data_IF_772590054920
#
_entry.id   IF_772590054920
#
_cell.length_a   1.000
_cell.length_b   1.000
_cell.length_c   1.000
_cell.angle_alpha   90.00
_cell.angle_beta   90.00
_cell.angle_gamma   90.00
#
_symmetry.space_group_name_H-M   'P 1'
#
loop_
_entity.id
_entity.type
_entity.pdbx_description
1 polymer ?
#
# COMPACT_ATOMS: atom_id res chain seq x y z
N UNK A 1 -1.70 15.08 40.59
CA UNK A 1 -3.43 15.27 39.72
C UNK A 1 -2.27 15.70 37.96
N UNK A 2 -2.93 15.21 36.99
CA UNK A 2 -2.11 15.33 35.54
C UNK A 2 -3.51 16.68 35.37
N UNK A 3 -2.93 17.55 34.94
CA UNK A 3 -3.81 18.82 34.16
C UNK A 3 -3.43 18.91 32.52
N UNK A 4 -4.79 18.90 31.86
CA UNK A 4 -4.50 19.27 30.43
C UNK A 4 -4.88 20.37 30.10
N UNK A 5 -4.01 21.26 29.55
CA UNK A 5 -4.54 22.28 28.85
C UNK A 5 -4.85 22.53 27.29
N UNK A 6 -6.04 23.03 27.79
CA UNK A 6 -6.45 23.36 26.38
C UNK A 6 -6.40 24.69 26.03
N UNK A 7 -6.33 25.67 24.48
CA UNK A 7 -6.47 26.62 24.44
C UNK A 7 -7.83 26.75 23.51
N UNK A 8 -8.05 28.15 23.58
CA UNK A 8 -9.38 29.18 23.05
C UNK A 8 -9.31 28.50 21.54
N UNK A 9 -8.02 28.61 21.11
CA UNK A 9 -8.24 28.03 19.48
C UNK A 9 -8.75 26.62 19.34
N UNK A 10 -8.37 25.79 20.49
CA UNK A 10 -8.77 24.85 20.57
C UNK A 10 -10.41 24.36 20.72
N UNK A 11 -10.29 25.01 21.48
CA UNK A 11 -11.66 25.00 21.82
C UNK A 11 -12.62 25.28 20.72
N UNK A 12 -12.15 26.71 19.81
CA UNK A 12 -13.12 27.03 18.79
C UNK A 12 -13.20 26.28 18.20
N UNK A 13 -12.24 25.54 17.42
CA UNK A 13 -12.32 24.41 16.28
C UNK A 13 -12.95 23.05 17.06
N UNK A 14 -13.33 22.95 17.93
CA UNK A 14 -13.67 21.58 18.62
C UNK A 14 -15.73 22.22 18.62
N UNK A 15 -15.83 23.23 18.99
CA UNK A 15 -17.25 23.96 19.13
C UNK A 15 -17.96 23.71 17.91
N UNK A 16 -18.90 23.22 17.48
CA UNK A 16 -20.16 22.53 16.49
C UNK A 16 -19.34 20.81 16.16
N UNK A 17 -19.09 20.48 16.23
CA UNK A 17 -18.24 19.18 15.77
C UNK A 17 -19.71 18.12 16.52
N UNK A 18 -19.49 16.81 15.95
CA UNK A 18 -20.20 15.80 16.66
C UNK A 18 -19.42 15.63 18.05
N UNK A 19 -19.83 15.09 18.95
CA UNK A 19 -19.56 14.73 20.44
C UNK A 19 -18.61 13.88 20.15
N UNK A 20 -18.85 12.69 19.32
CA UNK A 20 -17.90 11.68 19.57
C UNK A 20 -16.40 12.06 18.82
N UNK A 21 -16.29 13.00 17.92
CA UNK A 21 -15.07 14.01 17.53
C UNK A 21 -14.96 14.34 19.00
N UNK A 22 -14.84 15.47 19.88
CA UNK A 22 -14.71 16.58 20.74
C UNK A 22 -14.15 15.11 21.60
N UNK A 23 -14.91 14.08 22.31
CA UNK A 23 -14.27 13.26 22.80
C UNK A 23 -12.90 13.07 22.62
N UNK A 24 -13.21 12.00 21.47
CA UNK A 24 -11.89 11.53 20.58
C UNK A 24 -10.75 12.31 21.11
N UNK A 25 -10.70 13.47 20.50
CA UNK A 25 -9.73 14.45 20.45
C UNK A 25 -9.27 14.78 22.16
N UNK A 26 -10.72 15.12 23.20
CA UNK A 26 -9.86 15.50 24.36
C UNK A 26 -9.60 14.15 25.29
N UNK A 27 -10.24 13.08 25.25
CA UNK A 27 -9.91 11.65 26.00
C UNK A 27 -8.70 11.16 25.49
N UNK A 28 -8.32 10.83 23.97
CA UNK A 28 -7.71 9.67 23.46
C UNK A 28 -6.75 10.22 22.40
N UNK A 29 -6.38 11.20 22.35
CA UNK A 29 -5.79 11.84 21.76
C UNK A 29 -4.73 12.97 22.07
N UNK A 30 -5.44 13.78 23.43
CA UNK A 30 -4.35 15.38 23.88
C UNK A 30 -3.54 14.63 24.82
N UNK A 31 -3.96 13.90 25.89
CA UNK A 31 -3.32 13.36 26.86
C UNK A 31 -1.72 13.02 26.54
N UNK A 32 -1.60 12.62 25.35
CA UNK A 32 -0.33 11.60 24.60
C UNK A 32 0.20 12.06 23.83
N UNK A 33 -0.03 13.70 23.45
CA UNK A 33 0.71 14.63 22.76
C UNK A 33 2.01 14.66 23.24
N UNK A 34 3.35 14.91 22.51
CA UNK A 34 4.47 15.29 22.34
C UNK A 34 4.13 16.61 22.54
N UNK A 35 3.99 17.46 23.63
CA UNK A 35 3.69 18.84 23.48
C UNK A 35 5.47 20.01 22.42
N UNK A 36 6.37 18.65 22.23
CA UNK A 36 7.50 19.53 21.79
C UNK A 36 7.11 19.23 20.41
N UNK A 37 7.00 18.07 19.79
CA UNK A 37 6.83 17.99 18.66
C UNK A 37 5.00 18.26 18.12
N UNK A 38 4.19 18.42 18.56
CA UNK A 38 2.87 18.16 18.48
C UNK A 38 2.55 16.75 17.91
N UNK A 39 3.10 15.82 17.97
CA UNK A 39 2.85 14.79 17.61
C UNK A 39 2.27 13.46 18.77
N UNK A 40 1.52 12.43 18.41
CA UNK A 40 0.86 11.79 18.99
C UNK A 40 0.82 10.06 18.07
N UNK A 41 1.22 9.04 18.94
CA UNK A 41 1.18 8.05 18.14
C UNK A 41 2.53 6.93 17.96
N UNK A 42 3.82 8.08 18.23
CA UNK A 42 5.00 7.20 18.39
C UNK A 42 5.47 6.81 19.94
N UNK A 43 5.33 7.95 20.71
CA UNK A 43 5.76 7.56 22.11
C UNK A 43 5.10 6.72 22.73
N UNK A 44 3.44 6.82 22.55
CA UNK A 44 2.74 5.64 22.60
C UNK A 44 1.99 5.56 21.54
N UNK A 45 2.05 4.16 21.18
CA UNK A 45 1.41 3.54 19.66
C UNK A 45 0.11 3.72 19.88
N UNK A 46 -0.79 4.23 18.86
CA UNK A 46 -2.61 4.09 18.97
C UNK A 46 -2.77 2.93 18.06
N UNK A 47 -4.08 2.41 18.17
CA UNK A 47 -4.76 1.73 17.55
C UNK A 47 -6.06 2.07 17.29
N UNK A 48 -7.33 2.06 16.24
CA UNK A 48 -8.24 1.66 16.45
C UNK A 48 -8.98 1.43 17.27
N UNK A 49 -8.62 0.52 17.83
CA UNK A 49 -8.79 -0.29 19.09
C UNK A 49 -9.29 0.42 20.30
N UNK A 50 -7.57 1.15 20.53
CA UNK A 50 -7.20 1.25 21.86
C UNK A 50 -8.48 2.63 21.91
N UNK A 51 -8.64 3.33 20.47
CA UNK A 51 -9.41 4.20 20.77
C UNK A 51 -10.70 4.28 20.82
N UNK A 52 -11.35 2.75 20.19
CA UNK A 52 -12.87 2.73 20.49
C UNK A 52 -12.83 2.33 22.50
N UNK A 53 -11.77 1.98 22.69
CA UNK A 53 -12.18 1.23 24.34
C UNK A 53 -12.15 2.65 25.33
N UNK A 54 -10.75 3.63 24.90
CA UNK A 54 -10.91 5.26 25.85
C UNK A 54 -12.39 5.96 25.64
N UNK A 55 -13.47 5.63 24.49
CA UNK A 55 -13.98 5.83 24.22
C UNK A 55 -15.83 5.03 24.86
N UNK A 56 -15.12 4.40 25.42
CA UNK A 56 -16.38 3.10 26.03
C UNK A 56 -17.46 3.90 27.10
N UNK A 57 -18.64 3.52 27.07
CA UNK A 57 -19.72 4.32 27.82
C UNK A 57 -20.23 2.91 28.66
N UNK A 58 -20.24 3.57 30.00
CA UNK A 58 -20.44 2.14 30.87
C UNK A 58 -22.15 2.29 31.03
N UNK A 59 -22.80 1.18 31.24
CA UNK A 59 -23.94 0.95 31.16
C UNK A 59 -24.91 1.65 32.20
N UNK A 60 -25.29 2.76 32.06
CA UNK A 60 -26.13 3.80 32.97
C UNK A 60 -27.49 3.67 32.57
N UNK A 61 -28.84 3.57 33.26
CA UNK A 61 -30.28 3.66 32.92
C UNK A 61 -30.63 4.77 32.02
N UNK A 62 -31.58 4.68 30.30
CA UNK A 62 -31.64 5.68 29.76
C UNK A 62 -30.82 6.06 28.66
N UNK A 63 -29.51 5.25 29.28
CA UNK A 63 -28.33 5.98 28.16
C UNK A 63 -27.73 4.52 27.30
N UNK A 64 -27.43 4.90 25.98
CA UNK A 64 -27.11 3.64 25.12
C UNK A 64 -25.67 3.17 25.55
N UNK A 65 -25.18 1.89 26.10
CA UNK A 65 -23.75 2.16 26.26
C UNK A 65 -23.33 1.41 25.51
N UNK A 66 -21.72 1.06 25.68
CA UNK A 66 -20.76 0.41 24.94
C UNK A 66 -19.88 1.30 24.29
N UNK A 67 -19.07 0.87 23.06
CA UNK A 67 -17.89 1.92 22.49
C UNK A 67 -18.76 1.89 21.26
N UNK A 68 -18.16 3.12 20.22
CA UNK A 68 -18.39 3.56 19.20
C UNK A 68 -17.57 2.76 18.10
N UNK A 69 -18.16 2.10 17.23
CA UNK A 69 -17.67 1.63 15.91
C UNK A 69 -16.53 1.71 15.44
N UNK A 70 -15.84 0.90 15.20
CA UNK A 70 -14.18 1.25 14.44
C UNK A 70 -14.07 2.49 13.07
N UNK A 71 -15.42 2.13 12.46
CA UNK A 71 -15.61 2.99 11.26
C UNK A 71 -16.10 4.41 11.74
N UNK A 72 -17.29 4.62 12.74
CA UNK A 72 -17.22 5.53 13.57
C UNK A 72 -16.29 6.23 14.09
N UNK A 73 -15.36 5.59 14.50
CA UNK A 73 -13.82 6.37 14.72
C UNK A 73 -13.16 6.86 13.65
N UNK A 74 -13.19 5.87 12.79
CA UNK A 74 -12.44 6.39 11.46
C UNK A 74 -12.76 8.02 10.46
N UNK A 75 -14.06 8.03 10.88
CA UNK A 75 -15.03 8.96 10.27
C UNK A 75 -14.99 10.58 11.18
N UNK A 76 -15.04 10.14 12.75
CA UNK A 76 -14.05 11.29 13.98
C UNK A 76 -13.15 11.85 13.52
N UNK A 77 -12.19 10.84 13.05
CA UNK A 77 -10.88 10.86 12.66
C UNK A 77 -10.77 11.67 11.50
N UNK A 78 -11.43 11.27 10.82
CA UNK A 78 -11.45 12.81 9.52
C UNK A 78 -12.57 13.60 9.22
N UNK A 79 -13.34 14.00 10.57
CA UNK A 79 -13.64 15.02 10.78
C UNK A 79 -12.79 15.79 11.62
N UNK A 80 -12.12 15.35 12.62
CA UNK A 80 -11.10 16.01 12.96
C UNK A 80 -10.02 16.53 12.54
N UNK A 81 -9.30 16.06 11.20
CA UNK A 81 -8.61 16.40 10.19
C UNK A 81 -9.05 17.63 9.62
N UNK A 82 -11.17 17.57 8.86
CA UNK A 82 -11.21 18.73 8.01
C UNK A 82 -11.61 20.13 9.01
N UNK A 83 -11.60 19.23 10.24
CA UNK A 83 -12.00 21.14 11.51
C UNK A 83 -10.03 21.64 11.45
N UNK A 84 -9.16 20.86 10.74
CA UNK A 84 -8.10 21.45 11.39
C UNK A 84 -7.14 21.22 13.13
N UNK A 85 -8.10 20.44 13.64
CA UNK A 85 -7.58 19.92 14.77
C UNK A 85 -6.11 18.86 14.81
N UNK A 86 -6.32 18.23 13.52
CA UNK A 86 -5.40 17.14 13.50
C UNK A 86 -4.67 17.10 11.92
N UNK A 87 -3.88 16.34 11.67
CA UNK A 87 -3.35 15.99 10.53
C UNK A 87 -2.82 14.38 10.74
N UNK A 88 -3.00 13.51 9.50
CA UNK A 88 -3.07 11.80 9.42
C UNK A 88 -1.78 11.65 9.11
N UNK A 89 -0.81 11.45 9.65
CA UNK A 89 0.08 11.12 9.63
C UNK A 89 1.05 9.20 9.69
N UNK A 90 -0.17 8.74 9.43
CA UNK A 90 0.11 7.26 9.53
C UNK A 90 1.05 6.73 8.74
N UNK A 91 2.04 6.49 9.33
CA UNK A 91 2.95 5.60 9.03
C UNK A 91 3.29 4.05 9.61
N UNK A 92 3.35 3.10 8.55
CA UNK A 92 3.52 2.06 8.04
C UNK A 92 1.77 1.37 8.68
N UNK A 93 2.01 0.80 9.68
CA UNK A 93 0.97 -0.28 10.22
C UNK A 93 0.58 0.81 11.55
N UNK A 94 0.95 2.22 12.18
CA UNK A 94 0.99 2.74 13.22
C UNK A 94 0.25 3.89 12.65
N UNK A 95 -1.07 4.44 13.73
CA UNK A 95 -1.66 5.18 13.70
C UNK A 95 -0.97 6.61 14.37
N UNK A 96 -0.36 7.58 13.56
CA UNK A 96 0.48 9.10 14.27
C UNK A 96 -0.62 10.09 13.71
N UNK A 97 -0.60 10.91 14.49
CA UNK A 97 -1.34 12.09 14.12
C UNK A 97 -0.33 13.48 14.58
N UNK A 98 -0.56 14.26 13.87
CA UNK A 98 0.09 15.74 14.14
C UNK A 98 -0.99 16.79 14.81
N UNK A 99 -0.64 17.30 16.02
CA UNK A 99 -1.83 18.28 16.07
C UNK A 99 -1.40 19.41 16.07
N UNK A 100 -2.10 20.43 15.47
CA UNK A 100 -1.54 21.47 14.53
C UNK A 100 -1.93 22.71 15.39
N UNK A 101 -2.89 22.22 16.52
CA UNK A 101 -3.09 23.86 17.39
C UNK A 101 -2.42 23.74 18.45
N UNK A 102 -1.41 23.13 18.99
CA UNK A 102 -0.71 23.06 19.92
C UNK A 102 0.08 23.86 20.56
N UNK A 103 0.05 24.65 21.44
CA UNK A 103 0.67 25.76 21.96
C UNK A 103 2.28 24.63 22.33
N UNK A 104 2.79 25.27 21.11
CA UNK A 104 4.47 24.75 21.58
C UNK A 104 5.00 26.11 22.55
N UNK A 105 5.56 25.19 23.82
CA UNK A 105 5.90 26.08 25.03
C UNK A 105 6.91 27.07 24.92
N UNK A 106 7.24 27.52 23.81
CA UNK A 106 8.57 28.39 23.68
C UNK A 106 7.63 29.91 23.36
N UNK A 107 6.69 30.65 23.24
CA UNK A 107 6.38 31.65 23.01
C UNK A 107 5.96 32.14 24.99
N UNK A 108 6.07 31.87 25.78
CA UNK A 108 5.81 32.54 27.26
C UNK A 108 7.07 32.25 28.37
N UNK A 109 8.03 33.29 27.45
CA UNK A 109 9.06 33.59 28.33
C UNK A 109 9.32 35.36 27.86
N UNK A 110 9.09 36.03 27.14
CA UNK A 110 8.71 37.25 26.63
C UNK A 110 7.76 37.76 26.90
N UNK A 111 7.47 37.81 28.30
CA UNK A 111 6.56 38.89 28.80
C UNK A 111 7.00 39.68 28.85
N UNK A 112 7.34 40.88 28.97
CA UNK A 112 8.09 42.16 29.86
C UNK A 112 7.15 42.32 31.16
N UNK A 113 8.21 42.07 32.03
CA UNK A 113 7.46 42.43 33.37
C UNK A 113 6.34 43.88 33.30
N UNK A 114 5.37 43.52 32.33
CA UNK A 114 4.47 45.04 33.63
C UNK A 114 3.69 44.35 34.65
N UNK A 115 4.97 45.04 35.97
CA UNK A 115 4.15 45.24 36.80
C UNK A 115 3.15 46.55 37.24
N UNK A 116 2.34 46.14 37.81
CA UNK A 116 1.26 47.27 38.49
C UNK A 116 1.50 47.66 39.44
N UNK A 117 2.13 48.15 40.11
CA UNK A 117 2.15 49.06 41.39
C UNK A 117 2.44 50.49 41.25
N UNK A 118 0.85 51.20 42.17
CA UNK A 118 0.77 52.77 41.71
C UNK A 118 1.83 52.97 43.24
N UNK A 119 2.08 54.51 43.60
CA UNK A 119 2.61 55.32 43.67
C UNK A 119 4.13 55.41 43.82
N UNK A 120 4.08 56.67 43.39
CA UNK A 120 4.96 58.26 44.25
C UNK A 120 6.57 57.85 43.77
N UNK A 121 6.51 59.47 42.93
CA UNK A 121 7.92 60.36 42.99
C UNK A 121 8.99 60.17 43.85
N UNK A 122 9.81 60.34 42.82
CA UNK A 122 11.32 61.49 43.40
C UNK A 122 12.46 60.87 42.87
N UNK A 123 13.03 61.29 42.27
CA UNK A 123 14.54 61.87 41.33
C UNK A 123 15.31 61.39 42.02
N UNK A 124 16.46 60.85 40.53
CA UNK A 124 17.44 61.60 39.62
C UNK A 124 18.23 60.45 39.36
N UNK A 125 19.19 61.11 38.12
CA UNK A 125 20.04 60.78 37.35
C UNK A 125 21.05 60.00 37.69
N UNK A 126 21.98 59.05 36.80
CA UNK A 126 23.10 59.10 36.72
C UNK A 126 23.37 58.18 34.81
N UNK A 127 24.09 58.97 34.33
CA UNK A 127 24.50 59.07 33.26
C UNK A 127 26.11 57.63 33.15
N UNK A 128 26.62 56.66 32.45
CA UNK A 128 27.66 56.69 31.46
C UNK A 128 27.50 54.82 30.96
N UNK A 129 27.89 55.09 29.96
CA UNK A 129 28.69 55.36 28.32
C UNK A 129 29.63 53.88 28.34
N UNK A 130 29.74 53.56 26.96
CA UNK A 130 30.51 52.57 25.92
C UNK A 130 31.49 51.96 26.19
N UNK A 131 31.61 50.59 25.09
CA UNK A 131 31.96 50.29 24.15
C UNK A 131 31.93 48.12 24.15
N UNK A 132 31.31 48.14 23.28
CA UNK A 132 31.69 47.50 21.72
C UNK A 132 32.97 46.38 21.62
N UNK A 133 32.35 45.57 20.48
CA UNK A 133 33.27 44.41 19.76
C UNK A 133 33.23 43.10 20.65
N UNK A 134 33.19 41.86 20.11
CA UNK A 134 33.34 41.42 18.73
C UNK A 134 32.92 39.46 18.73
N UNK A 135 33.26 39.02 17.80
CA UNK A 135 32.66 38.11 17.03
C UNK A 135 33.82 36.46 17.41
N UNK A 136 32.91 35.78 17.52
CA UNK A 136 33.42 34.11 17.01
C UNK A 136 34.72 33.45 17.80
N UNK A 137 34.73 32.26 18.07
CA UNK A 137 35.26 31.02 18.06
C UNK A 137 35.25 30.16 19.35
N UNK A 138 34.81 29.16 19.19
CA UNK A 138 35.13 27.66 20.25
C UNK A 138 34.91 26.45 19.27
N UNK A 139 35.86 25.82 18.92
CA UNK A 139 36.49 24.32 18.88
C UNK A 139 35.43 23.34 19.26
N UNK A 140 35.18 22.45 19.24
CA UNK A 140 35.13 21.31 19.10
C UNK A 140 35.85 20.19 20.35
N UNK A 141 35.12 18.96 20.29
CA UNK A 141 35.57 17.72 21.31
C UNK A 141 34.68 17.80 22.69
N UNK A 142 34.12 16.83 23.25
CA UNK A 142 34.54 15.08 23.29
C UNK A 142 33.39 14.14 23.02
N UNK A 143 34.16 12.93 22.29
CA UNK A 143 34.71 12.12 22.71
C UNK A 143 33.48 10.83 23.30
N UNK A 144 33.21 9.80 22.82
CA UNK A 144 32.74 8.51 22.84
C UNK A 144 32.75 8.03 24.57
N UNK A 145 31.66 7.53 24.20
CA UNK A 145 31.07 5.88 24.68
C UNK A 145 30.22 5.47 25.45
N UNK A 146 28.96 4.52 24.81
CA UNK A 146 28.64 3.76 25.44
C UNK A 146 27.59 2.85 24.57
N UNK A 147 27.76 1.32 24.19
CA UNK A 147 27.52 0.68 24.31
C UNK A 147 26.17 0.08 22.97
N UNK A 148 27.00 -1.24 22.42
CA UNK A 148 26.49 -1.81 21.32
C UNK A 148 25.72 -2.75 21.93
N UNK A 149 24.65 -2.39 21.74
CA UNK A 149 23.22 -3.50 21.74
C UNK A 149 22.27 -3.13 20.37
N UNK A 150 22.05 -4.55 20.10
CA UNK A 150 21.95 -5.08 18.26
C UNK A 150 20.90 -4.20 17.64
N UNK A 151 21.32 -3.49 16.19
CA UNK A 151 20.69 -3.04 15.56
C UNK A 151 19.35 -4.01 14.76
N UNK A 152 17.97 -3.96 15.60
CA UNK A 152 16.90 -3.20 14.77
C UNK A 152 17.04 -2.89 14.05
N UNK A 153 16.70 -3.00 12.72
CA UNK A 153 16.75 -1.97 11.66
C UNK A 153 15.07 -0.94 11.91
N UNK A 154 15.56 0.27 12.82
CA UNK A 154 14.41 0.99 12.11
C UNK A 154 14.40 1.48 10.82
N UNK A 155 13.29 0.70 10.38
CA UNK A 155 13.43 1.27 8.77
C UNK A 155 12.45 2.23 8.55
N UNK A 156 13.39 3.11 8.91
CA UNK A 156 12.95 4.86 8.66
C UNK A 156 11.79 4.71 7.25
N UNK A 157 10.97 5.76 7.34
CA UNK A 157 9.77 6.40 6.22
C UNK A 157 10.59 6.51 5.35
N UNK A 158 11.86 7.06 5.07
CA UNK A 158 11.94 7.15 3.63
C UNK A 158 12.77 5.66 3.17
N UNK A 159 12.57 4.60 3.52
CA UNK A 159 12.68 3.48 3.08
C UNK A 159 11.23 3.04 2.02
N UNK A 160 10.50 3.25 3.17
CA UNK A 160 9.11 2.72 2.09
C UNK A 160 8.67 3.88 1.00
N UNK A 161 9.21 5.29 1.03
CA UNK A 161 8.90 5.80 -0.05
C UNK A 161 10.36 5.26 -1.29
N UNK A 162 11.42 4.94 -0.79
CA UNK A 162 12.36 4.60 -1.55
C UNK A 162 11.88 3.57 -2.32
N UNK A 163 11.16 2.22 -1.22
CA UNK A 163 10.82 1.07 -2.22
C UNK A 163 9.80 1.17 -3.21
N UNK A 164 9.34 2.30 -2.59
CA UNK A 164 7.80 2.23 -3.56
C UNK A 164 8.45 2.60 -5.22
N UNK A 165 9.20 3.73 -4.96
CA UNK A 165 9.55 4.21 -5.98
C UNK A 165 10.57 3.63 -7.32
N UNK A 166 11.05 2.72 -6.47
CA UNK A 166 11.86 1.49 -7.03
C UNK A 166 11.00 0.49 -7.23
N UNK A 167 9.82 -0.05 -6.88
CA UNK A 167 8.89 -0.86 -7.80
C UNK A 167 8.01 -0.37 -8.50
N UNK A 168 7.49 1.09 -8.67
CA UNK A 168 6.85 1.53 -9.94
C UNK A 168 7.72 1.70 -11.27
N UNK A 169 9.40 1.93 -10.71
CA UNK A 169 9.79 2.36 -12.08
C UNK A 169 9.99 0.76 -12.51
N UNK A 170 10.19 -0.44 -11.43
CA UNK A 170 10.28 -1.58 -12.49
C UNK A 170 8.39 -2.03 -13.10
N UNK A 171 7.52 -1.88 -12.27
CA UNK A 171 6.40 -2.25 -12.48
C UNK A 171 5.89 -1.28 -13.98
N UNK A 172 6.55 -0.35 -14.17
CA UNK A 172 6.45 0.52 -15.65
C UNK A 172 7.36 0.04 -16.46
N UNK A 173 8.52 -0.35 -16.16
CA UNK A 173 9.13 -1.15 -17.15
C UNK A 173 8.89 -2.68 -17.76
N UNK A 174 7.68 -3.23 -17.17
CA UNK A 174 7.48 -4.73 -17.01
C UNK A 174 6.28 -4.99 -18.18
N UNK A 175 6.50 -5.49 -19.15
CA UNK A 175 6.09 -5.70 -20.33
C UNK A 175 4.50 -6.28 -20.61
N UNK A 176 3.93 -7.05 -19.38
CA UNK A 176 2.87 -7.19 -19.33
C UNK A 176 2.44 -7.28 -17.74
N UNK A 177 2.19 -6.06 -16.95
CA UNK A 177 2.27 -6.04 -15.60
C UNK A 177 0.75 -6.65 -15.21
N UNK A 178 0.39 -7.86 -14.62
CA UNK A 178 -0.47 -8.45 -13.82
C UNK A 178 -0.50 -8.37 -12.72
N UNK A 179 -1.85 -8.10 -11.71
CA UNK A 179 -1.77 -7.87 -10.54
C UNK A 179 -0.89 -7.56 -9.39
N UNK A 180 -0.68 -6.52 -9.39
CA UNK A 180 -0.23 -5.31 -8.88
C UNK A 180 0.03 -5.57 -7.04
N UNK A 181 -0.97 -5.64 -6.69
CA UNK A 181 -0.95 -5.53 -5.55
C UNK A 181 -0.20 -7.76 -4.76
N UNK A 182 -0.04 -8.62 -5.33
CA UNK A 182 0.52 -9.48 -5.45
C UNK A 182 1.46 -9.16 -5.81
N UNK A 183 2.15 -8.65 -6.91
CA UNK A 183 3.77 -8.10 -7.13
C UNK A 183 4.03 -7.29 -5.81
N UNK A 184 3.71 -6.34 -5.55
CA UNK A 184 4.29 -5.25 -4.61
C UNK A 184 4.26 -6.64 -3.57
N UNK A 185 3.55 -7.63 -2.72
CA UNK A 185 3.63 -8.18 -1.95
C UNK A 185 4.92 -9.26 -1.61
N UNK A 186 5.16 -9.80 -3.57
CA UNK A 186 6.49 -10.32 -3.36
C UNK A 186 7.88 -9.02 -3.13
N UNK A 187 7.43 -8.28 -3.76
CA UNK A 187 8.70 -7.16 -3.85
C UNK A 187 8.87 -6.37 -2.41
N UNK A 188 8.15 -6.40 -1.53
CA UNK A 188 8.05 -6.18 -0.19
C UNK A 188 9.00 -7.55 0.13
N UNK A 189 8.32 -8.88 0.41
CA UNK A 189 9.29 -10.07 0.85
C UNK A 189 10.60 -9.45 0.61
N UNK A 190 10.80 -9.41 -0.56
CA UNK A 190 12.23 -9.70 -1.17
C UNK A 190 12.93 -7.78 -0.13
N UNK A 191 12.65 -7.01 -0.13
CA UNK A 191 13.33 -6.13 0.66
C UNK A 191 15.03 -5.31 -0.23
N UNK A 192 14.33 -5.31 -1.81
CA UNK A 192 16.04 -5.29 -2.44
C UNK A 192 16.47 -3.93 -1.96
N UNK A 193 17.72 -3.78 -1.69
CA UNK A 193 18.79 -3.11 -2.22
C UNK A 193 18.79 -2.60 -2.83
N UNK A 194 19.70 -1.15 -3.21
CA UNK A 194 19.24 -0.37 -3.90
C UNK A 194 20.32 -1.04 -5.02
N UNK A 195 21.98 -1.72 -4.79
CA UNK A 195 22.40 -2.77 -6.13
C UNK A 195 21.56 -4.10 -6.30
N UNK A 196 20.60 -4.67 -5.36
CA UNK A 196 20.02 -5.67 -5.67
C UNK A 196 18.93 -5.24 -6.87
N UNK A 197 18.46 -4.08 -6.68
CA UNK A 197 16.91 -3.74 -7.50
C UNK A 197 17.79 -2.96 -9.31
N UNK A 198 19.14 -2.37 -9.10
CA UNK A 198 19.71 -2.12 -10.31
C UNK A 198 20.03 -3.29 -10.88
N UNK A 199 20.46 -4.70 -10.59
CA UNK A 199 20.49 -5.96 -11.04
C UNK A 199 19.15 -6.40 -11.29
N UNK A 200 18.32 -6.26 -10.95
CA UNK A 200 16.79 -6.66 -11.39
C UNK A 200 16.17 -6.04 -12.75
N UNK A 201 16.54 -4.40 -12.91
CA UNK A 201 16.04 -4.15 -13.76
C UNK A 201 17.44 -4.33 -14.81
N UNK A 202 17.92 -4.49 -15.08
CA UNK A 202 19.10 -5.32 -16.20
C UNK A 202 19.23 -6.09 -16.76
N UNK A 203 18.93 -7.49 -15.80
CA UNK A 203 18.41 -8.36 -15.82
C UNK A 203 16.69 -8.46 -16.98
N UNK A 204 15.76 -8.00 -15.90
CA UNK A 204 14.39 -7.59 -17.01
C UNK A 204 14.59 -6.78 -18.40
N UNK A 205 15.50 -5.66 -18.44
CA UNK A 205 15.78 -5.05 -19.71
C UNK A 205 16.56 -6.35 -21.22
N UNK A 206 17.63 -7.09 -20.09
CA UNK A 206 17.87 -7.94 -20.99
C UNK A 206 17.17 -9.29 -21.47
N UNK A 207 16.22 -9.63 -20.80
CA UNK A 207 15.23 -10.56 -20.99
C UNK A 207 14.52 -9.96 -22.26
N UNK A 208 14.23 -8.68 -21.88
CA UNK A 208 12.59 -8.09 -22.89
C UNK A 208 13.96 -7.73 -24.32
N UNK A 209 14.97 -7.51 -24.73
CA UNK A 209 15.22 -7.64 -25.41
C UNK A 209 15.76 -8.85 -26.15
N UNK A 210 16.01 -10.06 -25.22
CA UNK A 210 15.85 -10.99 -26.19
C UNK A 210 14.65 -12.05 -26.34
N UNK A 211 13.84 -11.49 -25.73
CA UNK A 211 12.64 -12.11 -26.34
C UNK A 211 12.04 -11.12 -27.80
N UNK A 212 12.36 -9.78 -27.71
CA UNK A 212 12.57 -9.34 -29.05
C UNK A 212 13.05 -9.37 -30.11
N UNK A 213 14.02 -10.02 -29.89
CA UNK A 213 14.74 -10.69 -30.85
C UNK A 213 14.47 -11.99 -31.30
N UNK A 214 13.91 -13.26 -30.44
CA UNK A 214 13.81 -13.72 -30.75
C UNK A 214 12.10 -14.04 -31.80
N UNK A 215 11.47 -12.93 -31.29
CA UNK A 215 10.11 -12.32 -32.01
C UNK A 215 10.69 -12.21 -33.71
N UNK A 216 11.46 -11.04 -33.78
CA UNK A 216 11.81 -10.57 -34.88
C UNK A 216 12.53 -11.41 -35.34
N UNK A 217 13.31 -12.91 -35.16
CA UNK A 217 13.72 -13.60 -36.15
C UNK A 217 12.30 -14.79 -36.14
N UNK A 218 11.14 -14.73 -36.06
CA UNK A 218 9.99 -15.64 -36.41
C UNK A 218 10.04 -16.63 -35.23
N UNK A 219 10.90 -17.03 -34.48
CA UNK A 219 10.50 -17.83 -33.75
C UNK A 219 9.05 -18.12 -32.60
N UNK A 220 8.87 -19.22 -32.27
CA UNK A 220 8.06 -18.84 -31.47
C UNK A 220 8.50 -18.94 -30.07
N UNK A 221 7.74 -18.18 -29.35
CA UNK A 221 8.11 -17.47 -28.28
C UNK A 221 7.26 -17.91 -27.05
N UNK A 222 6.71 -18.39 -25.80
CA UNK A 222 6.18 -18.59 -24.64
C UNK A 222 5.45 -17.50 -23.76
N UNK A 223 4.58 -17.24 -23.77
CA UNK A 223 4.19 -16.06 -22.51
C UNK A 223 4.99 -15.17 -21.41
N UNK A 224 4.98 -14.17 -21.84
CA UNK A 224 5.21 -13.34 -20.71
C UNK A 224 4.97 -14.17 -19.10
N UNK A 225 6.09 -14.10 -18.29
CA UNK A 225 6.19 -14.06 -17.16
C UNK A 225 5.45 -13.56 -16.33
N UNK A 226 4.55 -13.75 -15.23
CA UNK A 226 3.85 -12.76 -14.09
C UNK A 226 4.76 -12.79 -13.46
N UNK A 227 4.52 -11.02 -13.37
CA UNK A 227 5.78 -9.94 -11.87
C UNK A 227 6.18 -10.59 -10.77
N UNK A 228 4.43 -11.50 -10.30
CA UNK A 228 4.70 -11.69 -9.31
C UNK A 228 5.62 -13.34 -9.06
N UNK A 229 5.59 -13.88 -10.37
CA UNK A 229 6.24 -15.53 -10.42
C UNK A 229 7.79 -14.48 -10.31
N UNK A 230 8.06 -14.03 -11.65
CA UNK A 230 9.79 -13.70 -12.09
C UNK A 230 9.90 -13.13 -10.56
N UNK A 231 9.33 -12.48 -9.55
CA UNK A 231 9.85 -11.75 -8.40
C UNK A 231 9.95 -13.02 -7.22
N UNK A 232 9.44 -13.86 -7.63
CA UNK A 232 9.02 -14.90 -6.43
C UNK A 232 9.96 -16.11 -6.76
N UNK A 233 10.47 -16.16 -7.97
CA UNK A 233 11.57 -17.37 -8.93
C UNK A 233 12.95 -16.17 -8.62
N UNK A 234 13.29 -15.22 -8.13
CA UNK A 234 14.26 -14.26 -8.81
C UNK A 234 14.78 -14.88 -9.66
N UNK A 235 14.22 -14.22 -11.22
CA UNK A 235 14.51 -14.12 -12.42
C UNK A 235 15.12 -13.42 -12.98
N UNK A 236 16.12 -12.58 -11.98
CA UNK A 236 16.97 -11.72 -12.33
C UNK A 236 18.34 -12.94 -12.15
N UNK A 237 18.37 -13.92 -11.73
CA UNK A 237 19.21 -14.97 -11.49
C UNK A 237 18.95 -16.22 -12.81
N UNK A 238 18.07 -16.20 -13.75
CA UNK A 238 17.95 -16.87 -14.47
C UNK A 238 18.78 -16.28 -16.08
N UNK A 239 19.23 -17.36 -16.44
CA UNK A 239 20.82 -17.00 -17.18
C UNK A 239 19.33 -16.69 -18.38
N UNK A 240 19.54 -15.76 -19.21
CA UNK A 240 19.25 -15.80 -20.75
C UNK A 240 19.76 -16.66 -21.73
N UNK A 241 20.01 -17.02 -21.68
CA UNK A 241 21.02 -18.17 -22.38
C UNK A 241 20.50 -19.89 -22.40
N UNK A 242 19.41 -19.95 -21.85
CA UNK A 242 18.76 -21.68 -21.62
C UNK A 242 17.82 -21.93 -23.16
N UNK A 243 19.01 -22.04 -24.43
CA UNK A 243 19.02 -23.06 -25.27
C UNK A 243 19.88 -23.66 -24.86
N UNK A 244 18.96 -24.47 -23.31
CA UNK A 244 19.52 -25.87 -23.10
C UNK A 244 18.14 -26.80 -22.95
N UNK A 245 16.97 -26.58 -23.82
CA UNK A 245 16.24 -28.22 -24.47
C UNK A 245 15.92 -27.81 -25.81
N UNK A 246 16.84 -27.73 -26.54
CA UNK A 246 16.86 -28.38 -27.61
C UNK A 246 16.67 -29.75 -27.37
N UNK A 247 15.49 -30.25 -27.60
CA UNK A 247 14.85 -31.50 -28.09
C UNK A 247 15.88 -32.39 -29.02
N UNK A 248 16.13 -33.23 -28.04
CA UNK A 248 16.85 -34.41 -28.80
C UNK A 248 16.17 -35.03 -29.49
N UNK A 249 16.01 -34.91 -31.00
CA UNK A 249 15.17 -35.74 -31.77
C UNK A 249 14.74 -37.05 -31.70
N UNK A 250 14.27 -37.71 -30.13
CA UNK A 250 14.11 -38.79 -29.37
C UNK A 250 12.95 -39.83 -30.07
N UNK A 251 12.79 -39.87 -31.68
CA UNK A 251 12.50 -40.45 -32.46
C UNK A 251 12.80 -41.19 -33.22
N UNK A 252 13.61 -41.51 -34.03
CA UNK A 252 13.47 -42.34 -35.10
C UNK A 252 11.76 -43.29 -35.52
N UNK A 253 11.69 -42.18 -36.51
CA UNK A 253 10.17 -43.00 -37.07
C UNK A 253 10.61 -44.87 -36.97
N UNK A 254 10.00 -45.99 -36.19
CA UNK A 254 10.07 -46.80 -36.82
C UNK A 254 9.12 -47.01 -36.80
N UNK A 255 8.28 -47.30 -38.35
CA UNK A 255 6.86 -47.75 -38.41
C UNK A 255 6.78 -49.17 -37.53
N UNK A 256 5.68 -49.35 -36.49
CA UNK A 256 5.17 -50.33 -36.20
C UNK A 256 3.82 -50.74 -36.92
N UNK A 257 3.77 -51.97 -37.20
CA UNK A 257 3.34 -52.86 -37.92
C UNK A 257 2.26 -52.91 -37.31
N UNK A 258 0.90 -52.75 -37.61
CA UNK A 258 -0.16 -52.34 -37.01
C UNK A 258 -1.06 -53.24 -36.36
N UNK A 259 -0.90 -53.77 -35.38
CA UNK A 259 -2.18 -54.64 -34.23
C UNK A 259 -3.14 -53.88 -33.76
N UNK A 260 -4.10 -53.55 -34.24
CA UNK A 260 -4.63 -52.52 -33.61
C UNK A 260 -5.45 -52.94 -32.19
N UNK A 261 -5.46 -52.34 -31.17
CA UNK A 261 -5.87 -52.26 -30.06
C UNK A 261 -7.22 -52.37 -29.90
N UNK A 262 -8.23 -53.64 -29.63
CA UNK A 262 -9.20 -53.62 -29.61
C UNK A 262 -9.85 -52.88 -28.26
N UNK A 263 -10.51 -52.18 -28.37
CA UNK A 263 -10.75 -51.16 -27.19
C UNK A 263 -12.45 -51.89 -26.93
N UNK A 264 -12.29 -53.04 -25.68
CA UNK A 264 -13.32 -53.38 -25.17
C UNK A 264 -14.18 -52.53 -24.33
N UNK A 265 -14.02 -51.40 -24.88
CA UNK A 265 -15.00 -50.38 -23.70
C UNK A 265 -16.02 -49.78 -24.62
N UNK A 266 -15.72 -49.79 -25.99
CA UNK A 266 -16.67 -49.06 -27.27
C UNK A 266 -17.62 -50.35 -27.56
N UNK A 267 -17.63 -51.41 -27.44
CA UNK A 267 -18.27 -52.71 -28.13
C UNK A 267 -19.70 -52.79 -27.33
N UNK A 268 -19.77 -51.88 -26.28
CA UNK A 268 -21.58 -52.25 -25.56
C UNK A 268 -22.77 -51.28 -26.66
N UNK A 269 -22.14 -50.03 -27.33
CA UNK A 269 -23.22 -49.48 -28.23
C UNK A 269 -23.15 -49.88 -29.23
N UNK A 270 -22.95 -50.69 -29.71
CA UNK A 270 -23.16 -51.98 -31.12
C UNK A 270 -24.78 -52.24 -30.88
N UNK A 271 -25.69 -52.21 -29.73
CA UNK A 271 -26.67 -52.90 -29.66
C UNK A 271 -27.74 -51.98 -29.92
N UNK A 272 -28.36 -51.45 -31.22
CA UNK A 272 -29.63 -50.50 -31.56
C UNK A 272 -29.90 -49.98 -32.50
N UNK A 273 -30.84 -50.80 -33.43
CA UNK A 273 -31.46 -50.55 -34.92
C UNK A 273 -31.13 -51.07 -35.92
N UNK A 274 -31.46 -52.36 -36.53
CA UNK A 274 -31.82 -52.98 -37.30
C UNK A 274 -32.57 -51.67 -38.23
N UNK A 275 -31.96 -51.11 -39.41
CA UNK A 275 -32.56 -50.16 -40.46
C UNK A 275 -32.22 -50.99 -41.92
N UNK A 276 -32.47 -51.59 -42.62
CA UNK A 276 -32.32 -51.99 -44.08
C UNK A 276 -33.40 -51.13 -44.71
N UNK A 277 -32.50 -50.41 -45.69
CA UNK A 277 -32.50 -49.57 -46.55
C UNK A 277 -32.43 -50.44 -47.95
N UNK A 278 -33.59 -50.60 -48.92
CA UNK A 278 -33.51 -51.71 -50.08
C UNK A 278 -32.92 -50.53 -51.05
N UNK A 279 -31.96 -51.06 -51.62
CA UNK A 279 -30.98 -50.43 -52.91
C UNK A 279 -32.37 -50.03 -53.73
N UNK A 280 -32.81 -48.86 -54.79
CA UNK A 280 -32.83 -48.86 -55.90
C UNK A 280 -32.86 -47.00 -56.38
N UNK A 281 -31.56 -46.87 -57.30
CA UNK A 281 -31.89 -46.04 -58.14
C UNK A 281 -31.14 -44.79 -57.94
N UNK A 282 -29.95 -44.73 -58.72
CA UNK A 282 -29.16 -43.15 -59.51
C UNK A 282 -30.15 -42.04 -59.83
N UNK A 283 -29.45 -41.13 -59.45
CA UNK A 283 -29.57 -39.50 -59.97
C UNK A 283 -28.93 -38.67 -59.28
N UNK A 284 -27.58 -37.98 -60.10
CA UNK A 284 -27.12 -36.50 -60.13
C UNK A 284 -27.50 -35.83 -59.14
N UNK A 285 -25.70 -35.00 -58.91
CA UNK A 285 -26.54 -33.26 -58.60
C UNK A 285 -26.12 -33.07 -57.04
N UNK A 286 -24.90 -32.30 -57.14
CA UNK A 286 -24.81 -30.71 -56.12
C UNK A 286 -24.18 -31.26 -55.30
N UNK A 287 -23.12 -30.52 -55.03
CA UNK A 287 -22.29 -30.15 -53.68
C UNK A 287 -23.04 -29.40 -52.50
N UNK A 288 -23.75 -29.10 -51.39
CA UNK A 288 -23.77 -28.10 -50.51
C UNK A 288 -23.15 -28.30 -49.03
N UNK A 289 -22.33 -27.40 -48.29
CA UNK A 289 -21.81 -27.45 -47.10
C UNK A 289 -22.68 -26.96 -46.20
N UNK A 290 -22.99 -27.86 -44.99
CA UNK A 290 -23.74 -27.91 -43.86
C UNK A 290 -22.99 -26.74 -43.40
N UNK A 291 -23.51 -25.25 -42.91
CA UNK A 291 -22.97 -24.10 -42.52
C UNK A 291 -23.57 -24.73 -41.09
N UNK A 292 -22.61 -24.46 -40.08
CA UNK A 292 -23.56 -24.28 -38.74
C UNK A 292 -22.87 -23.10 -38.07
N UNK A 293 -23.82 -22.44 -38.25
CA UNK A 293 -24.07 -21.02 -37.54
C UNK A 293 -24.93 -21.24 -36.07
N UNK A 294 -24.67 -20.76 -34.98
CA UNK A 294 -24.97 -20.62 -33.89
C UNK A 294 -25.59 -19.33 -33.77
N UNK A 295 -27.13 -19.85 -33.41
CA UNK A 295 -27.80 -18.08 -33.37
C UNK A 295 -28.11 -17.28 -31.64
N UNK A 296 -27.55 -16.61 -31.41
CA UNK A 296 -27.89 -15.75 -30.12
C UNK A 296 -28.44 -15.21 -30.35
N UNK A 297 -29.32 -15.14 -28.73
CA UNK A 297 -30.75 -14.77 -28.17
C UNK A 297 -30.85 -13.33 -28.36
N UNK A 298 -31.63 -12.55 -29.05
CA UNK A 298 -32.02 -10.89 -29.27
C UNK A 298 -32.34 -11.04 -27.32
N UNK A 299 -32.00 -9.49 -26.93
CA UNK A 299 -32.35 -8.96 -25.60
C UNK A 299 -33.46 -8.47 -25.51
N UNK A 300 -34.03 -8.79 -24.72
CA UNK A 300 -35.41 -7.67 -24.50
C UNK A 300 -35.26 -6.24 -24.14
N UNK A 301 -35.64 -5.39 -24.37
CA UNK A 301 -35.76 -3.71 -24.52
C UNK A 301 -37.27 -3.79 -23.42
N UNK A 302 -36.23 -3.06 -22.17
CA UNK A 302 -37.41 -2.51 -21.11
C UNK A 302 -37.96 -1.51 -21.93
N UNK A 303 -39.92 -1.44 -22.02
CA UNK A 303 -40.31 -0.31 -22.14
C UNK A 303 -40.77 0.36 -21.10
N UNK A 304 -39.95 1.90 -20.93
CA UNK A 304 -41.01 2.28 -19.89
C UNK A 304 -42.03 2.94 -20.26
N UNK A 305 -43.01 2.91 -19.49
CA UNK A 305 -44.32 3.60 -19.48
C UNK A 305 -44.31 4.96 -18.48
N UNK A 306 -45.22 5.88 -19.15
CA UNK A 306 -45.15 7.10 -18.01
C UNK A 306 -46.10 6.83 -16.75
#
# INVERSE_FOLDING_TARGET
MRYMKVTDEELSALRGLPYIQQLLYLTAIKPYVDYRTGIVGIARGISYQSLTEELYIEPHQGIKSGSPSKDQIRRAIKGLEKAGLLRIQSMDWKLVFQCLLIPTSYSDLNKPATKQHDDLAIVNNHESHIKQGFQDDLSIKPTMSQNIKAAIPHKDNNYFVCLLQQFEKFWESYPQPQNKAHAWNAFQKLNPDEVLFARMLLALNAQINHYQELQAAGLWVPHWRYPTNWLAQRGWEDDINTNKLQEKPNAAHKARATKQPVDFFWESCKGGADYIPDSETITDGSIQPSGNVIQFGEYRKTSETR
#
